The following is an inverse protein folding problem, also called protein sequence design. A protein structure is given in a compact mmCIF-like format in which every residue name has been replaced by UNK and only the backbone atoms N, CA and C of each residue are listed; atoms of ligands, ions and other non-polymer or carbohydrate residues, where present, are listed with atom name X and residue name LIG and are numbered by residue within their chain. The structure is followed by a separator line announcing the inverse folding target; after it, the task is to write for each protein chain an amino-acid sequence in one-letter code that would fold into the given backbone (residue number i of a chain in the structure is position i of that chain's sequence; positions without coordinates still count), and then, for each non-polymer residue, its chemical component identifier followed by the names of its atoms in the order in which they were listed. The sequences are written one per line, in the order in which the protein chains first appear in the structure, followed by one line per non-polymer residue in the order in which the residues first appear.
data_IF_291795337763
#
_entry.id   IF_291795337763
#
_cell.length_a   1.000
_cell.length_b   1.000
_cell.length_c   1.000
_cell.angle_alpha   90.00
_cell.angle_beta   90.00
_cell.angle_gamma   90.00
#
_symmetry.space_group_name_H-M   'P 1'
#
loop_
_entity.id
_entity.type
_entity.pdbx_description
1 polymer ?
#
# COMPACT_ATOMS: atom_id res chain seq x y z
N UNK A 1 7.13 -12.71 18.20
CA UNK A 1 6.33 -13.03 16.60
C UNK A 1 8.14 -13.48 15.68
N UNK A 2 7.89 -14.35 15.11
CA UNK A 2 8.93 -14.69 14.31
C UNK A 2 9.22 -14.39 12.88
N UNK A 3 10.16 -13.86 11.80
CA UNK A 3 10.25 -13.56 10.72
C UNK A 3 9.12 -14.08 9.57
N UNK A 4 8.73 -15.40 9.72
CA UNK A 4 7.68 -15.87 8.99
C UNK A 4 5.94 -15.49 9.22
N UNK A 5 6.14 -15.02 10.63
CA UNK A 5 4.76 -14.67 11.11
C UNK A 5 4.26 -13.05 10.15
N UNK A 6 5.24 -12.42 10.18
CA UNK A 6 5.09 -10.85 9.63
C UNK A 6 5.11 -11.45 8.12
N UNK A 7 5.75 -11.89 7.31
CA UNK A 7 5.90 -11.95 5.85
C UNK A 7 4.74 -12.45 5.22
N UNK A 8 3.70 -13.91 6.15
CA UNK A 8 2.53 -13.81 5.80
C UNK A 8 1.08 -13.04 6.16
N UNK A 9 1.46 -11.96 6.90
CA UNK A 9 0.30 -10.37 7.04
C UNK A 9 0.85 -9.96 6.31
N UNK A 10 1.66 -9.58 5.47
CA UNK A 10 2.57 -8.89 4.58
C UNK A 10 1.93 -9.00 3.26
N UNK A 11 1.84 -10.42 2.90
CA UNK A 11 1.64 -11.16 1.74
C UNK A 11 -0.11 -10.91 1.69
N UNK A 12 -1.17 -11.33 2.85
CA UNK A 12 -2.59 -11.12 2.98
C UNK A 12 -2.74 -9.60 2.66
N UNK A 13 -1.75 -8.83 3.24
CA UNK A 13 -2.23 -7.16 2.76
C UNK A 13 -2.48 -6.67 1.99
N UNK A 14 -1.25 -7.04 0.73
CA UNK A 14 -0.86 -6.70 -0.36
C UNK A 14 -2.29 -7.71 -1.41
N UNK A 15 -2.73 -8.95 -1.28
CA UNK A 15 -3.77 -9.79 -1.73
C UNK A 15 -4.84 -9.03 -1.40
N UNK A 16 -5.31 -8.49 -0.36
CA UNK A 16 -6.59 -8.23 -0.04
C UNK A 16 -6.48 -6.18 -0.77
N UNK A 17 -5.39 -5.13 -0.53
CA UNK A 17 -5.21 -4.32 -1.72
C UNK A 17 -6.14 -4.36 -2.96
N UNK A 18 -4.86 -5.60 -3.79
CA UNK A 18 -4.86 -5.66 -4.92
C UNK A 18 -6.33 -6.05 -5.51
N UNK A 19 -7.19 -6.71 -4.58
CA UNK A 19 -8.63 -7.34 -4.61
C UNK A 19 -9.40 -6.56 -4.97
N UNK A 20 -9.20 -5.76 -3.52
CA UNK A 20 -10.20 -4.26 -3.57
C UNK A 20 -10.16 -3.05 -4.28
N UNK A 21 -8.72 -3.40 -5.03
CA UNK A 21 -8.66 -1.86 -6.34
C UNK A 21 -9.31 -2.47 -7.53
N UNK A 22 -9.23 -3.99 -7.76
CA UNK A 22 -9.79 -4.39 -9.08
C UNK A 22 -11.06 -4.09 -8.63
N UNK A 23 -11.85 -4.17 -7.55
CA UNK A 23 -13.22 -4.16 -7.73
C UNK A 23 -13.59 -2.54 -7.67
N UNK A 24 -12.85 -1.67 -7.12
CA UNK A 24 -13.18 -0.39 -7.40
C UNK A 24 -12.98 -0.35 -9.04
N UNK A 25 -13.11 -0.78 -9.68
CA UNK A 25 -13.18 -0.32 -10.89
C UNK A 25 -12.62 1.09 -11.62
N UNK A 26 -12.21 1.96 -10.23
CA UNK A 26 -12.02 3.40 -11.02
C UNK A 26 -10.24 4.10 -9.82
N UNK A 27 -9.95 4.58 -10.29
CA UNK A 27 -8.74 5.31 -9.73
C UNK A 27 -9.44 5.93 -8.47
N UNK A 28 -8.35 5.62 -7.38
CA UNK A 28 -8.36 6.17 -6.14
C UNK A 28 -7.14 6.84 -5.62
N UNK A 29 -7.69 8.11 -5.56
CA UNK A 29 -6.52 8.98 -4.47
C UNK A 29 -6.53 9.00 -3.11
N UNK A 30 -5.41 8.71 -2.47
CA UNK A 30 -5.09 8.77 -0.96
C UNK A 30 -3.85 9.64 -0.65
N UNK A 31 -4.83 10.70 0.35
CA UNK A 31 -3.84 11.59 0.70
C UNK A 31 -3.14 11.48 1.87
N UNK A 32 -2.04 11.45 2.30
CA UNK A 32 -1.48 11.87 3.45
C UNK A 32 -1.15 12.97 3.49
N UNK A 33 -1.26 13.81 5.10
CA UNK A 33 -0.57 14.59 5.55
C UNK A 33 0.26 14.75 6.53
N UNK A 34 1.20 13.72 7.05
CA UNK A 34 2.07 14.04 7.85
C UNK A 34 3.25 13.09 7.57
N UNK A 35 4.29 14.16 7.20
CA UNK A 35 5.73 14.19 6.14
C UNK A 35 6.48 13.15 7.02
N UNK A 36 6.05 12.28 8.14
CA UNK A 36 6.79 10.84 8.50
C UNK A 36 6.63 9.75 7.99
N UNK A 37 5.51 9.80 7.05
CA UNK A 37 4.34 8.83 6.01
C UNK A 37 4.87 9.24 4.77
N UNK A 38 5.03 10.43 4.37
CA UNK A 38 5.57 10.46 3.20
C UNK A 38 7.23 10.02 3.42
N UNK A 39 8.21 10.18 4.43
CA UNK A 39 9.38 9.60 4.46
C UNK A 39 9.35 8.33 4.66
N UNK A 40 8.60 7.25 4.83
CA UNK A 40 8.28 5.92 5.28
C UNK A 40 7.70 5.74 3.73
N UNK A 41 7.01 5.86 3.19
CA UNK A 41 6.60 5.85 1.67
C UNK A 41 7.44 5.75 0.95
N UNK A 42 8.10 6.84 0.81
CA UNK A 42 9.93 6.63 -0.17
C UNK A 42 10.86 6.11 0.18
N UNK A 43 10.95 6.16 1.56
CA UNK A 43 12.37 5.49 2.01
C UNK A 43 11.93 3.75 1.78
N UNK A 44 10.63 2.85 1.55
CA UNK A 44 10.24 1.79 1.61
C UNK A 44 9.48 0.82 0.40
N UNK A 45 9.60 1.77 -0.94
CA UNK A 45 8.93 2.23 -1.96
C UNK A 45 7.81 1.37 -1.57
N UNK A 46 6.73 1.60 -1.29
CA UNK A 46 5.13 1.73 -0.57
C UNK A 46 4.62 1.88 -1.92
N UNK A 47 4.76 3.50 -2.94
CA UNK A 47 4.31 3.46 -4.12
C UNK A 47 4.36 2.27 -5.32
N UNK A 48 5.93 1.68 -4.84
CA UNK A 48 5.87 0.88 -6.15
C UNK A 48 5.12 -0.71 -6.02
N UNK A 49 4.66 -1.09 -4.56
CA UNK A 49 3.94 -2.00 -4.59
C UNK A 49 2.30 -2.22 -4.76
N UNK A 50 1.92 -0.73 -5.08
CA UNK A 50 0.06 -0.43 -5.10
C UNK A 50 -0.23 -1.31 -6.30
N UNK A 51 -1.25 -1.19 -6.50
CA UNK A 51 -1.92 -1.61 -7.71
C UNK A 51 -2.21 0.37 -8.83
N UNK A 52 -2.18 -0.57 -9.87
CA UNK A 52 -2.08 1.12 -10.80
C UNK A 52 -3.05 1.88 -10.55
N UNK A 53 -4.35 2.02 -10.21
CA UNK A 53 -5.52 2.37 -9.86
C UNK A 53 -5.61 3.27 -8.62
N UNK A 54 -4.12 2.60 -7.91
CA UNK A 54 -4.56 3.59 -6.36
C UNK A 54 -3.10 4.52 -6.44
N UNK A 55 -3.29 5.52 -6.57
CA UNK A 55 -2.07 6.84 -6.05
C UNK A 55 -2.45 7.62 -4.83
N UNK A 56 -0.56 7.42 -4.01
CA UNK A 56 -0.81 7.88 -3.10
C UNK A 56 0.02 9.36 -3.29
N UNK A 57 -0.70 10.44 -2.83
CA UNK A 57 -0.47 11.84 -2.93
C UNK A 57 -0.09 12.39 -1.85
N UNK A 58 0.38 13.09 -1.75
CA UNK A 58 1.14 13.79 -0.47
C UNK A 58 1.45 15.48 -0.40
#
# INVERSE_FOLDING_TARGET
MNANDANMRIEKLIKKINKIAEELGRQVRLMEVCGTHTQAISRFGIREILPKNIKLIT
#
